data_IF_168591145538
#
_entry.id   IF_168591145538
#
_cell.length_a   1.000
_cell.length_b   1.000
_cell.length_c   1.000
_cell.angle_alpha   90.00
_cell.angle_beta   90.00
_cell.angle_gamma   90.00
#
_symmetry.space_group_name_H-M   'P 1'
#
loop_
_entity.id
_entity.type
_entity.pdbx_description
1 polymer ?
#
# COMPACT_ATOMS: atom_id res chain seq x y z
N UNK A 1 -3.03 -6.08 -1.84
CA UNK A 1 -1.81 -6.17 -3.43
C UNK A 1 -1.54 -7.37 -3.90
N UNK A 2 -2.06 -7.94 -5.03
CA UNK A 2 -1.73 -8.93 -5.98
C UNK A 2 -0.70 -9.58 -5.79
N UNK A 3 0.75 -8.87 -5.80
CA UNK A 3 2.02 -9.46 -5.65
C UNK A 3 1.87 -10.55 -4.75
N UNK A 4 0.35 -10.58 -3.69
CA UNK A 4 0.94 -11.41 -2.04
C UNK A 4 0.90 -13.07 -2.89
N UNK A 5 0.34 -13.04 -4.13
CA UNK A 5 -0.11 -14.45 -4.90
C UNK A 5 1.56 -15.10 -4.73
N UNK A 6 2.70 -14.57 -5.10
CA UNK A 6 3.92 -14.80 -4.94
C UNK A 6 4.80 -15.54 -4.00
N UNK A 7 3.72 -15.18 -2.46
CA UNK A 7 4.41 -16.18 -1.27
C UNK A 7 5.27 -14.52 -0.34
N UNK A 8 4.90 -13.85 -0.98
CA UNK A 8 6.03 -12.41 -0.86
C UNK A 8 5.97 -12.10 0.63
N UNK A 9 4.71 -12.46 1.38
CA UNK A 9 4.15 -12.38 2.74
C UNK A 9 3.84 -13.69 3.83
N UNK A 10 3.78 -13.42 4.93
CA UNK A 10 4.14 -14.50 5.88
C UNK A 10 2.57 -14.73 6.40
N UNK A 11 1.32 -14.04 5.75
CA UNK A 11 -0.03 -13.53 6.03
C UNK A 11 -0.72 -13.36 4.54
N UNK A 12 -1.56 -13.74 4.60
CA UNK A 12 -2.96 -13.70 3.27
C UNK A 12 -3.36 -12.29 3.38
N UNK A 13 -4.28 -12.09 2.41
CA UNK A 13 -5.28 -10.73 1.74
C UNK A 13 -6.23 -10.44 3.85
N UNK A 14 -6.65 -11.51 3.60
CA UNK A 14 -7.88 -11.74 4.84
C UNK A 14 -7.26 -10.68 6.45
N UNK A 15 -6.04 -10.49 6.89
CA UNK A 15 -5.26 -9.81 7.43
C UNK A 15 -6.14 -7.69 7.38
N UNK A 16 -5.57 -7.56 6.11
CA UNK A 16 -5.79 -6.18 5.58
C UNK A 16 -7.60 -5.96 6.38
N UNK A 17 -7.98 -6.94 6.16
CA UNK A 17 -9.63 -7.03 6.06
C UNK A 17 -10.17 -6.83 7.70
N UNK A 18 -9.87 -7.42 8.23
CA UNK A 18 -9.72 -7.46 9.90
C UNK A 18 -8.49 -6.09 10.46
N UNK A 19 -7.75 -5.42 9.62
CA UNK A 19 -7.59 -4.41 10.31
C UNK A 19 -8.31 -3.69 10.12
N UNK A 20 -8.92 -3.38 8.73
CA UNK A 20 -9.67 -2.46 8.73
C UNK A 20 -11.13 -2.04 9.47
N UNK A 21 -11.62 -3.37 9.98
CA UNK A 21 -12.51 -3.62 10.66
C UNK A 21 -12.11 -3.03 12.31
N UNK A 22 -10.76 -3.43 12.59
CA UNK A 22 -10.44 -2.90 13.97
C UNK A 22 -10.47 -1.39 13.74
N UNK A 23 -10.02 -1.09 12.59
CA UNK A 23 -9.56 0.22 12.48
C UNK A 23 -11.24 1.52 12.82
N UNK A 24 -11.93 0.65 11.75
CA UNK A 24 -13.59 1.28 12.33
C UNK A 24 -14.23 1.29 13.88
N UNK A 25 -13.84 -0.12 14.16
CA UNK A 25 -14.00 -0.01 15.64
C UNK A 25 -12.72 0.78 16.66
N UNK A 26 -11.91 1.48 16.30
CA UNK A 26 -11.01 2.01 16.79
C UNK A 26 -10.16 1.21 18.03
N UNK A 27 -9.67 -0.42 17.52
CA UNK A 27 -8.89 -0.71 18.59
C UNK A 27 -7.65 -1.43 17.73
N UNK A 28 -7.36 -0.67 17.06
CA UNK A 28 -5.57 -1.12 16.64
C UNK A 28 -4.79 -0.14 17.36
N UNK A 29 -3.38 -0.56 17.27
CA UNK A 29 -2.67 -0.19 18.07
C UNK A 29 -2.45 1.50 17.61
N UNK A 30 -2.38 2.36 16.45
CA UNK A 30 -2.85 3.94 16.37
C UNK A 30 -3.56 4.49 16.85
N UNK A 31 -5.24 3.60 17.00
CA UNK A 31 -6.30 4.22 17.45
C UNK A 31 -5.99 4.48 19.33
N UNK A 32 -5.37 3.84 19.64
CA UNK A 32 -4.80 3.75 21.06
C UNK A 32 -4.01 5.07 21.18
N UNK A 33 -2.81 4.89 20.14
CA UNK A 33 -1.50 5.77 20.58
C UNK A 33 -2.20 7.24 19.95
N UNK A 34 -3.11 7.42 19.39
CA UNK A 34 -3.93 8.50 18.85
C UNK A 34 -5.20 9.04 19.76
N UNK A 35 -5.25 8.15 20.58
CA UNK A 35 -6.24 8.50 22.10
C UNK A 35 -5.45 9.26 23.02
N UNK A 36 -4.05 8.43 23.06
CA UNK A 36 -3.18 8.97 24.00
C UNK A 36 -2.60 10.56 23.72
N UNK A 37 -2.43 10.85 22.29
CA UNK A 37 -1.93 11.76 21.53
C UNK A 37 -2.79 13.00 21.34
N UNK A 38 -4.37 13.14 21.57
CA UNK A 38 -5.17 13.85 21.17
C UNK A 38 -5.52 14.48 19.86
N UNK A 39 -5.73 13.26 19.18
CA UNK A 39 -5.34 13.00 17.78
C UNK A 39 -6.74 11.92 17.01
N UNK A 40 -6.92 13.04 16.33
CA UNK A 40 -8.15 11.78 15.00
C UNK A 40 -7.47 10.73 14.44
N UNK A 41 -8.12 9.81 13.97
CA UNK A 41 -7.75 8.63 13.00
C UNK A 41 -8.70 8.67 11.81
N UNK A 42 -8.41 8.69 10.78
CA UNK A 42 -8.97 8.92 9.74
C UNK A 42 -9.17 7.52 8.72
N UNK A 43 -9.38 6.49 8.81
CA UNK A 43 -9.17 5.13 8.11
C UNK A 43 -10.13 5.27 7.00
N UNK A 44 -9.34 4.99 5.76
CA UNK A 44 -9.89 5.17 4.56
C UNK A 44 -9.29 3.90 3.77
N UNK A 45 -9.99 3.02 3.09
CA UNK A 45 -9.82 1.88 1.94
C UNK A 45 -9.62 2.74 0.56
N UNK A 46 -8.58 2.53 -0.07
CA UNK A 46 -7.98 2.69 -1.43
C UNK A 46 -7.96 1.93 -2.48
N UNK A 47 -8.15 0.63 -1.69
CA UNK A 47 -8.51 -0.19 -2.77
C UNK A 47 -8.41 -1.58 -2.00
N UNK A 48 -9.00 -1.61 -0.97
CA UNK A 48 -8.84 -3.47 -0.38
C UNK A 48 -9.83 -4.26 -1.21
N UNK A 49 -9.23 -5.41 -1.36
CA UNK A 49 -10.63 -6.30 -1.97
C UNK A 49 -11.73 -7.44 -1.23
N UNK A 50 -12.73 -7.33 -1.78
CA UNK A 50 -14.15 -7.32 -0.71
C UNK A 50 -14.75 -6.41 -0.79
N UNK A 51 -15.86 -6.45 0.29
CA UNK A 51 -16.54 -5.58 0.10
C UNK A 51 -16.57 -4.31 1.28
N UNK A 52 -16.54 -3.33 0.85
CA UNK A 52 -16.38 -1.88 1.96
C UNK A 52 -16.81 -2.18 3.30
N UNK A 53 -16.11 -1.84 4.34
CA UNK A 53 -15.90 -1.55 5.62
C UNK A 53 -16.77 -0.54 6.53
N UNK A 54 -18.04 -0.94 7.23
CA UNK A 54 -18.45 0.18 7.55
C UNK A 54 -17.83 1.06 8.45
N UNK A 55 -17.97 2.48 8.75
CA UNK A 55 -16.77 3.26 9.39
C UNK A 55 -15.22 3.18 8.86
N UNK A 56 -14.85 2.74 7.78
CA UNK A 56 -14.03 3.45 6.84
C UNK A 56 -14.15 4.25 5.50
N UNK A 57 -14.07 5.28 5.09
CA UNK A 57 -14.18 5.91 4.08
C UNK A 57 -13.55 5.24 2.90
N UNK A 58 -15.04 4.75 1.91
CA UNK A 58 -14.43 4.38 0.63
C UNK A 58 -13.96 5.33 -0.42
N UNK A 59 -12.65 5.09 -0.84
CA UNK A 59 -12.02 5.63 -1.92
C UNK A 59 -11.09 4.83 -2.66
N UNK A 60 -12.02 3.56 -2.98
CA UNK A 60 -11.37 2.47 -3.77
C UNK A 60 -11.20 2.70 -5.33
N UNK A 61 -10.32 3.06 -5.90
CA UNK A 61 -9.85 2.65 -7.01
C UNK A 61 -10.68 1.26 -8.19
N UNK A 62 -10.02 0.19 -7.49
CA UNK A 62 -10.03 -0.69 -7.92
C UNK A 62 -10.25 -2.09 -6.57
N UNK A 63 -10.74 -3.12 -6.63
CA UNK A 63 -10.50 -4.33 -5.50
C UNK A 63 -9.19 -4.79 -5.69
N UNK A 64 -8.34 -4.05 -5.10
CA UNK A 64 -6.84 -4.21 -4.92
C UNK A 64 -6.30 -4.19 -6.09
N UNK A 65 -4.64 -4.43 -6.29
CA UNK A 65 -4.00 -4.13 -7.59
C UNK A 65 -3.79 -5.72 -8.27
N UNK A 66 -3.29 -5.84 -9.47
CA UNK A 66 -2.83 -7.02 -10.40
C UNK A 66 -1.64 -7.41 -9.49
N UNK A 67 -1.34 -8.76 -9.99
CA UNK A 67 0.43 -9.10 -9.89
C UNK A 67 1.33 -8.81 -10.83
N UNK A 68 2.14 -7.73 -10.32
CA UNK A 68 2.70 -6.96 -11.28
C UNK A 68 4.25 -7.66 -11.99
N UNK A 69 3.94 -8.66 -11.46
CA UNK A 69 4.96 -10.02 -11.94
C UNK A 69 4.24 -10.34 -13.14
N UNK A 70 3.36 -10.12 -13.60
CA UNK A 70 2.71 -10.99 -14.67
C UNK A 70 2.01 -9.84 -15.67
N UNK A 71 2.43 -8.59 -15.37
CA UNK A 71 1.70 -7.00 -15.93
C UNK A 71 1.80 -5.70 -15.52
N UNK A 72 1.05 -4.44 -15.61
CA UNK A 72 0.98 -3.67 -14.72
C UNK A 72 0.19 -3.86 -13.59
N UNK A 73 0.46 -3.49 -12.27
CA UNK A 73 -0.62 -3.38 -10.63
C UNK A 73 -1.95 -2.96 -10.93
N UNK A 74 -1.89 -1.23 -11.78
CA UNK A 74 -2.74 -0.60 -12.15
C UNK A 74 -2.66 -0.26 -14.06
N UNK A 75 -3.82 0.36 -13.91
CA UNK A 75 -3.47 1.84 -15.59
C UNK A 75 -3.20 2.73 -14.94
N UNK A 76 -2.24 3.20 -15.61
CA UNK A 76 -2.07 5.31 -15.35
C UNK A 76 -3.45 5.60 -15.20
N UNK A 77 -4.44 5.59 -15.75
CA UNK A 77 -5.60 6.31 -15.02
C UNK A 77 -6.00 6.10 -13.60
N UNK A 78 -5.99 4.61 -13.52
CA UNK A 78 -6.28 4.17 -11.61
C UNK A 78 -5.08 4.85 -11.31
N UNK A 79 -3.60 5.12 -11.46
CA UNK A 79 -2.65 5.72 -10.48
C UNK A 79 -3.04 7.44 -10.61
N UNK A 80 -3.35 8.00 -11.42
CA UNK A 80 -3.71 9.10 -11.48
C UNK A 80 -5.13 9.28 -10.33
N UNK A 81 -5.90 8.82 -10.55
CA UNK A 81 -6.97 8.77 -9.99
C UNK A 81 -6.81 8.66 -8.04
N UNK A 82 -5.89 7.46 -8.11
CA UNK A 82 -5.67 7.24 -6.45
C UNK A 82 -4.92 8.65 -5.89
N UNK A 83 -4.18 8.70 -6.89
CA UNK A 83 -3.02 10.62 -6.28
C UNK A 83 -3.85 11.56 -6.24
N UNK A 84 -5.16 11.63 -7.10
CA UNK A 84 -6.18 12.90 -7.19
C UNK A 84 -7.36 12.83 -5.52
N UNK A 85 -7.32 10.74 -5.46
CA UNK A 85 -8.24 11.03 -3.98
C UNK A 85 -7.36 11.11 -2.65
N UNK A 86 -6.31 10.82 -2.93
CA UNK A 86 -5.35 11.58 -1.57
C UNK A 86 -5.42 13.01 -1.59
N UNK A 87 -5.37 14.04 -2.49
CA UNK A 87 -5.40 15.10 -2.53
C UNK A 87 -6.17 15.79 -2.32
N UNK A 88 -7.50 15.14 -2.61
CA UNK A 88 -8.92 15.65 -1.85
C UNK A 88 -9.13 15.47 -0.80
N UNK A 89 -8.40 13.99 0.00
CA UNK A 89 -8.45 13.50 0.96
C UNK A 89 -8.00 14.77 2.23
N UNK A 90 -6.71 15.05 1.74
CA UNK A 90 -6.23 16.27 2.55
C UNK A 90 -6.78 17.74 2.57
N UNK A 91 -7.67 17.70 1.19
CA UNK A 91 -8.05 19.22 1.40
C UNK A 91 -9.24 19.64 2.26
N UNK A 92 -9.82 18.18 2.38
CA UNK A 92 -11.39 17.90 3.01
C UNK A 92 -10.54 17.84 4.38
N UNK A 93 -9.49 17.77 5.08
CA UNK A 93 -8.87 17.59 6.44
C UNK A 93 -8.38 19.21 6.45
N UNK A 94 -7.98 19.70 6.03
CA UNK A 94 -7.73 20.80 5.71
C UNK A 94 -8.54 21.65 6.50
N UNK A 95 -10.01 21.80 5.51
CA UNK A 95 -11.13 22.29 5.33
C UNK A 95 -11.69 22.04 6.89
N UNK A 96 -11.84 21.02 7.31
CA UNK A 96 -11.94 20.72 9.13
C UNK A 96 -11.47 21.15 9.97
N UNK A 97 -10.17 21.89 9.52
CA UNK A 97 -9.54 22.27 10.63
C UNK A 97 -7.94 21.43 10.91
N UNK A 98 -7.95 20.23 10.13
CA UNK A 98 -6.50 19.58 10.43
C UNK A 98 -5.41 20.72 10.51
N UNK A 99 -4.38 20.90 11.28
CA UNK A 99 -3.23 21.99 10.74
C UNK A 99 -1.82 20.93 10.83
N UNK A 100 -2.18 19.65 11.35
CA UNK A 100 -1.25 18.47 10.90
C UNK A 100 -1.45 17.03 10.53
N UNK A 101 -1.13 16.64 9.33
CA UNK A 101 -1.37 15.22 9.08
C UNK A 101 -0.09 14.38 8.99
N UNK A 102 -0.69 12.93 9.42
CA UNK A 102 0.45 11.93 9.71
C UNK A 102 -0.32 10.96 8.73
N UNK A 103 0.80 10.13 7.72
CA UNK A 103 0.23 9.36 6.70
C UNK A 103 0.43 7.76 7.64
N UNK A 104 -0.70 6.85 7.19
CA UNK A 104 -0.18 5.46 7.55
C UNK A 104 -0.88 4.37 6.15
N UNK A 105 0.05 3.35 6.04
CA UNK A 105 -0.66 2.84 4.95
C UNK A 105 -0.34 1.06 5.76
N UNK A 106 -1.35 0.25 5.67
CA UNK A 106 -1.80 -0.96 5.80
C UNK A 106 -2.51 -1.45 4.56
N UNK A 107 -1.52 -2.42 4.46
CA UNK A 107 -2.37 -3.60 3.52
C UNK A 107 -0.83 -4.75 3.07
N UNK A 108 -1.54 -6.01 2.72
CA UNK A 108 -0.44 -6.58 2.88
C UNK A 108 -0.08 -6.92 1.71
N UNK A 109 1.17 -6.94 1.90
CA UNK A 109 2.26 -6.94 0.48
C UNK A 109 2.52 -5.83 0.02
N UNK A 110 2.37 -4.39 0.90
CA UNK A 110 2.37 -3.29 0.60
C UNK A 110 4.19 -3.05 0.83
N UNK A 111 5.22 -3.43 1.79
CA UNK A 111 6.41 -3.18 1.72
C UNK A 111 7.21 -3.83 0.22
N UNK A 112 6.51 -5.04 -0.12
CA UNK A 112 7.22 -4.98 -1.41
C UNK A 112 7.20 -4.69 -2.84
N UNK A 113 5.57 -3.89 -3.13
CA UNK A 113 5.45 -2.90 -3.89
C UNK A 113 6.17 -1.35 -3.45
N UNK A 114 6.62 -0.98 -2.20
CA UNK A 114 7.04 -0.03 -2.10
C UNK A 114 8.78 -0.63 -2.28
N UNK A 115 9.35 -1.52 -2.16
CA UNK A 115 10.98 -2.00 -2.41
C UNK A 115 10.84 -1.67 -3.59
N UNK A 116 9.93 -2.31 -4.87
CA UNK A 116 10.01 -2.39 -6.35
C UNK A 116 9.54 -0.40 -6.71
N UNK A 117 8.67 0.13 -6.10
CA UNK A 117 8.91 1.75 -6.70
C UNK A 117 10.17 2.53 -6.48
N UNK A 118 10.77 1.97 -5.05
CA UNK A 118 12.06 2.81 -4.24
C UNK A 118 12.94 2.57 -5.58
N UNK A 119 13.14 1.17 -6.06
CA UNK A 119 14.32 0.67 -6.30
C UNK A 119 14.34 1.38 -7.71
N UNK A 120 13.05 1.46 -8.55
CA UNK A 120 12.96 1.95 -10.08
C UNK A 120 13.69 3.54 -9.67
N UNK A 121 13.00 4.38 -8.84
CA UNK A 121 12.73 5.50 -8.93
C UNK A 121 14.18 6.35 -8.30
N UNK A 122 15.17 5.38 -7.39
CA UNK A 122 16.58 5.56 -6.78
C UNK A 122 17.42 5.12 -7.54
N UNK A 123 16.98 4.27 -8.65
CA UNK A 123 18.40 3.79 -9.11
C UNK A 123 19.43 2.22 -8.41
N UNK A 124 17.99 1.73 -7.22
CA UNK A 124 19.24 1.30 -6.40
C UNK A 124 18.81 -0.40 -6.35
N UNK A 125 19.80 -1.28 -5.98
CA UNK A 125 20.05 -2.69 -6.44
C UNK A 125 18.63 -3.38 -5.43
N UNK A 126 17.93 -3.77 -6.03
CA UNK A 126 16.53 -4.73 -5.54
C UNK A 126 16.51 -4.72 -4.18
N UNK A 127 17.73 -5.76 -3.80
CA UNK A 127 18.73 -6.34 -2.48
C UNK A 127 18.64 -5.02 -1.24
N UNK A 128 18.93 -4.53 -2.12
CA UNK A 128 19.20 -3.18 -1.07
C UNK A 128 18.05 -2.47 -0.36
N UNK A 129 17.04 -2.52 -1.68
CA UNK A 129 15.85 -1.92 -1.08
C UNK A 129 14.26 -2.84 -0.71
N UNK A 130 15.02 -4.18 -0.71
CA UNK A 130 13.87 -4.77 0.02
C UNK A 130 14.33 -5.60 1.34
N UNK A 131 13.28 -5.02 2.56
CA UNK A 131 13.27 -5.66 3.76
C UNK A 131 12.46 -6.39 4.19
N UNK A 132 12.47 -7.42 5.15
CA UNK A 132 11.64 -8.59 5.64
C UNK A 132 10.45 -8.25 5.79
N UNK A 133 10.15 -7.10 5.94
CA UNK A 133 8.08 -6.24 6.16
C UNK A 133 7.95 -7.03 7.65
N UNK A 134 6.61 -8.23 7.08
CA UNK A 134 6.53 -8.29 8.67
C UNK A 134 7.06 -9.76 9.18
N UNK A 135 8.70 -9.90 9.07
CA UNK A 135 9.59 -10.95 9.44
C UNK A 135 9.23 -12.19 8.82
N UNK A 136 9.64 -12.26 7.47
CA UNK A 136 9.76 -12.91 6.38
C UNK A 136 10.95 -14.30 6.78
N UNK A 137 11.00 -14.75 6.70
CA UNK A 137 12.15 -16.01 6.62
C UNK A 137 13.32 -15.40 5.59
N UNK A 138 14.58 -16.17 5.33
CA UNK A 138 15.37 -15.54 4.47
C UNK A 138 14.96 -16.46 3.13
N UNK A 139 14.36 -17.76 2.98
CA UNK A 139 13.94 -18.07 1.95
C UNK A 139 12.31 -17.00 1.25
N UNK A 140 11.83 -16.45 1.98
CA UNK A 140 11.03 -15.46 1.95
C UNK A 140 11.41 -14.44 1.45
N UNK A 141 12.79 -13.13 1.93
CA UNK A 141 13.11 -12.37 1.54
C UNK A 141 13.74 -12.91 0.20
N UNK A 142 14.29 -13.96 0.04
CA UNK A 142 15.01 -14.11 -1.77
C UNK A 142 13.66 -14.26 -2.24
N UNK A 143 12.40 -14.86 -2.20
CA UNK A 143 11.13 -14.80 -3.15
C UNK A 143 10.59 -13.60 -3.49
N UNK A 144 10.92 -12.57 -2.45
CA UNK A 144 10.25 -11.12 -2.49
C UNK A 144 11.16 -10.19 -3.42
N UNK A 145 12.43 -10.44 -3.12
CA UNK A 145 13.92 -10.08 -4.11
C UNK A 145 13.19 -10.44 -5.48
N UNK A 146 13.44 -11.41 -5.57
CA UNK A 146 12.73 -12.56 -7.04
C UNK A 146 11.54 -11.61 -7.67
N UNK A 147 10.79 -11.73 -7.14
CA UNK A 147 9.18 -11.41 -7.06
C UNK A 147 9.36 -10.19 -7.90
N UNK A 148 10.02 -9.17 -7.18
CA UNK A 148 10.11 -7.62 -7.44
C UNK A 148 11.21 -7.16 -8.89
N UNK A 149 11.97 -8.46 -9.16
CA UNK A 149 13.08 -8.25 -10.13
C UNK A 149 12.66 -8.48 -11.48
N UNK A 150 11.60 -9.99 -11.28
CA UNK A 150 10.67 -10.25 -12.24
C UNK A 150 9.53 -9.09 -12.85
N UNK A 151 9.23 -8.45 -12.11
CA UNK A 151 7.91 -7.38 -12.38
C UNK A 151 8.71 -6.25 -12.51
N UNK A 152 9.43 -5.68 -12.45
CA UNK A 152 10.23 -4.77 -13.12
C UNK A 152 10.91 -4.97 -14.23
N UNK A 153 11.65 -6.32 -14.45
CA UNK A 153 12.09 -6.55 -15.73
C UNK A 153 10.59 -6.73 -16.49
N UNK A 154 9.38 -7.59 -16.22
CA UNK A 154 8.46 -7.47 -17.01
C UNK A 154 7.67 -6.43 -17.46
N UNK A 155 7.92 -5.06 -16.81
CA UNK A 155 7.10 -3.75 -16.75
C UNK A 155 8.17 -2.95 -17.36
N UNK A 156 9.29 -2.81 -17.25
CA UNK A 156 10.10 -2.08 -17.75
C UNK A 156 10.08 -0.87 -17.46
N UNK A 157 9.25 -0.45 -16.42
CA UNK A 157 9.06 1.11 -16.07
C UNK A 157 10.28 2.04 -16.75
N UNK A 158 9.60 3.54 -17.01
CA UNK A 158 10.32 4.21 -17.24
C UNK A 158 10.66 5.31 -15.66
N UNK A 159 11.85 5.38 -15.25
CA UNK A 159 12.08 5.99 -13.96
C UNK A 159 11.99 7.48 -13.94
N UNK A 160 12.00 8.05 -15.04
CA UNK A 160 11.92 9.13 -15.22
C UNK A 160 10.56 9.65 -14.97
N UNK A 161 9.28 9.02 -15.38
CA UNK A 161 7.76 8.99 -15.27
C UNK A 161 7.22 7.97 -13.31
N UNK A 162 7.59 9.02 -12.52
CA UNK A 162 6.85 8.44 -11.56
C UNK A 162 5.72 7.95 -11.47
N UNK A 163 4.44 8.40 -12.57
CA UNK A 163 2.95 7.90 -12.61
C UNK A 163 3.42 6.65 -13.63
N UNK A 164 4.54 6.12 -14.37
CA UNK A 164 4.56 5.21 -14.79
C UNK A 164 5.17 3.77 -14.10
N UNK A 165 5.95 4.52 -12.52
CA UNK A 165 6.54 3.50 -11.43
C UNK A 165 5.63 2.94 -11.09
N UNK A 166 4.39 4.05 -10.69
CA UNK A 166 3.36 3.27 -9.66
C UNK A 166 1.96 2.19 -10.58
#
# INVERSE_FOLDING_TARGET
>A
NGVVAQGVSQTDQSVTRAVAENLAARRTSVCQMARTAHCDVVPVDMGMAGDPVPGVADCRIAAGTADFTQGPAMTRAQAVEAVGRGIRLVQEQKAAGAQLLATGEMGIGNTTTSSAVAAVLLGQPVERMTGRGAGLSDEGLARKVDAICRGILRNKPDPTDPLDVL
#
